data_IF_396923340631
#
_entry.id   IF_396923340631
#
_cell.length_a   1.000
_cell.length_b   1.000
_cell.length_c   1.000
_cell.angle_alpha   90.00
_cell.angle_beta   90.00
_cell.angle_gamma   90.00
#
_symmetry.space_group_name_H-M   'P 1'
#
loop_
_entity.id
_entity.type
_entity.pdbx_description
1 polymer ?
#
# COMPACT_ATOMS: atom_id res chain seq x y z
N UNK A 1 14.42 5.66 -9.53
CA UNK A 1 13.18 6.14 -9.73
C UNK A 1 12.14 6.04 -8.52
N UNK A 2 11.51 7.01 -7.73
CA UNK A 2 10.75 6.81 -6.60
C UNK A 2 9.37 7.28 -6.87
N UNK A 3 8.30 6.44 -6.39
CA UNK A 3 7.05 6.79 -7.08
C UNK A 3 6.62 6.72 -5.40
N UNK A 4 5.38 7.21 -4.94
CA UNK A 4 4.81 7.36 -4.09
C UNK A 4 3.45 7.53 -4.29
N UNK A 5 2.10 6.53 -3.85
CA UNK A 5 0.96 6.28 -3.63
C UNK A 5 0.52 7.05 -2.58
N UNK A 6 -0.59 7.76 -2.86
CA UNK A 6 -1.42 8.26 -1.56
C UNK A 6 -2.45 7.73 -1.84
N UNK A 7 -3.38 6.83 -0.90
CA UNK A 7 -4.73 6.08 -0.70
C UNK A 7 -5.51 7.20 0.65
N UNK A 8 -6.45 6.91 -0.23
CA UNK A 8 -7.41 6.81 1.08
C UNK A 8 -7.76 6.00 2.52
N UNK A 9 -7.28 4.69 2.34
CA UNK A 9 -7.09 3.75 2.98
C UNK A 9 -6.23 2.48 2.37
N UNK A 10 -5.38 1.93 3.15
CA UNK A 10 -3.98 1.13 3.04
C UNK A 10 -3.82 0.00 3.85
N UNK A 11 -3.65 -1.47 3.78
CA UNK A 11 -4.24 -1.97 2.05
C UNK A 11 -5.92 -2.20 3.05
N UNK A 12 -6.75 -1.98 1.89
CA UNK A 12 -8.08 -2.26 1.50
C UNK A 12 -8.24 -4.01 0.40
N UNK A 13 -9.20 -4.88 1.32
CA UNK A 13 -9.47 -6.39 0.36
C UNK A 13 -9.58 -6.06 -0.66
N UNK A 14 -10.78 -4.86 -0.76
CA UNK A 14 -11.23 -4.70 -2.91
C UNK A 14 -10.39 -4.20 -3.75
N UNK A 15 -8.91 -3.56 -2.99
CA UNK A 15 -8.30 -3.06 -3.79
C UNK A 15 -7.17 -4.05 -4.32
N UNK A 16 -7.02 -5.13 -4.49
CA UNK A 16 -6.17 -6.13 -5.42
C UNK A 16 -5.21 -5.43 -6.24
N UNK A 17 -5.81 -4.53 -7.32
CA UNK A 17 -5.12 -4.06 -8.16
C UNK A 17 -3.95 -3.43 -7.72
N UNK A 18 -3.97 -1.84 -6.82
CA UNK A 18 -3.03 -1.82 -6.30
C UNK A 18 -1.69 -2.31 -5.33
N UNK A 19 -2.32 -3.71 -4.94
CA UNK A 19 -0.80 -4.56 -4.69
C UNK A 19 -0.30 -5.60 -5.56
N UNK A 20 -0.66 -5.93 -6.62
CA UNK A 20 -0.39 -6.03 -7.91
C UNK A 20 0.94 -5.18 -8.60
N UNK A 21 0.59 -4.03 -8.81
CA UNK A 21 1.38 -2.91 -9.42
C UNK A 21 2.15 -2.85 -8.42
N UNK A 22 2.26 -2.51 -7.20
CA UNK A 22 3.12 -2.31 -6.35
C UNK A 22 4.55 -3.51 -6.11
N UNK A 23 3.58 -4.58 -6.14
CA UNK A 23 4.88 -5.68 -6.45
C UNK A 23 5.84 -5.64 -7.90
N UNK A 24 4.99 -5.56 -9.03
CA UNK A 24 5.79 -5.14 -9.94
C UNK A 24 6.82 -3.97 -10.47
N UNK A 25 6.02 -3.00 -9.61
CA UNK A 25 7.26 -1.64 -9.66
C UNK A 25 8.34 -2.40 -8.39
N UNK A 26 8.06 -2.88 -7.37
CA UNK A 26 9.54 -3.75 -7.08
C UNK A 26 9.95 -4.45 -7.29
N UNK A 27 9.83 -5.09 -7.73
CA UNK A 27 10.23 -6.60 -8.77
C UNK A 27 10.87 -5.56 -9.68
N UNK A 28 11.14 -4.82 -10.20
CA UNK A 28 11.64 -3.47 -11.50
C UNK A 28 12.97 -2.76 -10.80
N UNK A 29 12.46 -2.77 -9.03
CA UNK A 29 14.00 -2.26 -8.08
C UNK A 29 13.44 -0.99 -8.12
N UNK A 30 12.35 -0.54 -8.49
CA UNK A 30 11.47 1.18 -8.23
C UNK A 30 11.22 1.12 -6.67
N UNK A 31 11.90 2.18 -5.93
CA UNK A 31 11.61 2.58 -4.50
C UNK A 31 10.43 2.99 -4.33
N UNK A 32 9.59 2.29 -3.76
CA UNK A 32 8.03 2.73 -3.66
C UNK A 32 7.60 2.90 -2.46
N UNK A 33 6.45 4.08 -2.06
CA UNK A 33 6.40 4.67 -0.69
C UNK A 33 4.94 5.02 -0.78
N UNK A 34 3.94 4.62 0.40
CA UNK A 34 2.83 3.87 0.41
C UNK A 34 2.22 4.92 1.35
N UNK A 35 1.75 6.01 1.32
CA UNK A 35 0.72 7.28 2.27
C UNK A 35 -0.99 6.66 2.11
N UNK A 36 -1.21 6.12 3.37
CA UNK A 36 -2.47 6.10 3.59
C UNK A 36 -3.06 7.22 4.70
N UNK A 37 -4.58 7.67 4.25
CA UNK A 37 -5.15 8.70 4.77
C UNK A 37 -5.81 8.36 6.35
N UNK A 38 -6.31 6.15 5.78
CA UNK A 38 -6.78 6.08 6.81
C UNK A 38 -6.39 4.48 7.26
N UNK A 39 -6.12 4.11 8.83
CA UNK A 39 -6.01 2.97 8.59
C UNK A 39 -7.03 1.41 8.06
N UNK A 40 -6.15 0.49 7.94
CA UNK A 40 -7.29 -0.54 7.40
C UNK A 40 -8.57 -0.90 8.39
N UNK A 41 -9.45 -0.83 7.61
CA UNK A 41 -11.00 -1.18 8.63
C UNK A 41 -11.13 -2.47 8.37
N UNK A 42 -10.60 -3.33 7.28
CA UNK A 42 -10.68 -4.75 7.55
C UNK A 42 -9.15 -5.30 8.01
N UNK A 43 -9.67 -6.63 8.62
CA UNK A 43 -8.54 -7.77 9.44
C UNK A 43 -8.14 -8.99 8.04
N UNK A 44 -9.05 -8.67 6.71
CA UNK A 44 -8.63 -9.74 5.81
C UNK A 44 -7.74 -9.38 4.85
N UNK A 45 -6.49 -10.43 4.69
CA UNK A 45 -5.51 -10.08 3.66
C UNK A 45 -5.47 -10.91 2.64
N UNK A 46 -5.23 -10.61 1.43
CA UNK A 46 -4.70 -11.35 1.17
C UNK A 46 -2.90 -11.75 1.09
N UNK A 47 -2.71 -13.28 0.78
CA UNK A 47 -1.20 -13.43 0.47
C UNK A 47 -0.19 -13.04 -0.04
N UNK A 48 -0.87 -11.83 -1.37
CA UNK A 48 0.47 -11.05 -2.04
C UNK A 48 0.44 -10.08 -0.87
N UNK A 49 -0.34 -9.51 -0.44
CA UNK A 49 0.06 -7.78 0.63
C UNK A 49 1.32 -8.42 1.47
N UNK A 50 1.57 -9.69 2.14
CA UNK A 50 2.37 -10.03 2.91
C UNK A 50 4.03 -10.04 2.33
N UNK A 51 3.64 -9.77 0.67
CA UNK A 51 5.09 -9.91 -0.31
C UNK A 51 5.29 -8.19 -0.67
N UNK A 52 4.27 -7.31 0.00
CA UNK A 52 5.14 -6.00 -0.66
C UNK A 52 5.95 -5.50 0.47
N UNK A 53 6.97 -5.13 -0.06
CA UNK A 53 7.89 -4.46 1.13
C UNK A 53 8.09 -3.00 1.34
N UNK A 54 7.10 -2.09 0.58
CA UNK A 54 6.56 -0.43 0.38
C UNK A 54 6.78 -0.63 2.16
N UNK A 55 6.78 0.76 2.31
CA UNK A 55 7.12 1.42 3.82
C UNK A 55 5.34 1.98 3.91
N UNK A 56 4.46 1.44 4.81
CA UNK A 56 3.13 2.28 4.43
C UNK A 56 3.70 3.04 5.69
N UNK A 57 2.98 4.29 5.70
CA UNK A 57 2.96 6.01 6.63
C UNK A 57 1.27 6.33 6.34
N UNK A 58 0.57 5.84 7.98
CA UNK A 58 -0.50 6.59 8.07
C UNK A 58 -0.31 7.77 8.66
N UNK A 59 -0.78 8.80 7.76
CA UNK A 59 -1.25 10.08 7.81
C UNK A 59 -1.82 10.27 9.69
N UNK A 60 -1.38 10.96 10.36
CA UNK A 60 -2.17 11.76 11.02
C UNK A 60 -3.92 11.90 10.79
N UNK A 61 -4.73 11.52 11.94
CA UNK A 61 -6.10 11.85 11.50
C UNK A 61 -6.68 13.23 12.24
N UNK A 62 -6.89 14.24 11.45
CA UNK A 62 -6.96 15.14 11.84
C UNK A 62 -8.67 15.05 12.71
N UNK A 63 -8.64 15.88 13.71
CA UNK A 63 -10.04 15.49 14.44
C UNK A 63 -11.42 16.16 13.97
#
# INVERSE_FOLDING_TARGET
MKIAYILKMYPRFSETFIVNEILELERQGVDVRIYSLRKPDDGRFHAKLARVKANVIYTPEYP
#
